data_IF_117478934201
#
_entry.id   IF_117478934201
#
_cell.length_a   1.000
_cell.length_b   1.000
_cell.length_c   1.000
_cell.angle_alpha   90.00
_cell.angle_beta   90.00
_cell.angle_gamma   90.00
#
_symmetry.space_group_name_H-M   'P 1'
#
loop_
_entity.id
_entity.type
_entity.pdbx_description
1 polymer ?
#
# COMPACT_ATOMS: atom_id res chain seq x y z
N UNK A 1 -74.46 -42.63 -9.74
CA UNK A 1 -73.37 -41.42 -9.67
C UNK A 1 -73.48 -40.06 -9.57
N UNK A 2 -73.42 -39.77 -8.23
CA UNK A 2 -73.57 -38.20 -8.17
C UNK A 2 -73.36 -37.15 -9.47
N UNK A 3 -74.36 -35.88 -9.27
CA UNK A 3 -73.79 -34.74 -9.18
C UNK A 3 -73.31 -33.54 -9.79
N UNK A 4 -73.84 -33.12 -10.51
CA UNK A 4 -73.31 -31.63 -10.45
C UNK A 4 -73.31 -30.73 -9.53
N UNK A 5 -72.85 -29.16 -9.13
CA UNK A 5 -72.60 -28.09 -10.20
C UNK A 5 -71.93 -27.18 -10.05
N UNK A 6 -71.44 -26.38 -11.07
CA UNK A 6 -70.35 -24.76 -10.73
C UNK A 6 -70.39 -24.76 -9.19
N UNK A 7 -69.15 -23.64 -8.85
CA UNK A 7 -68.59 -22.44 -8.55
C UNK A 7 -67.48 -21.96 -9.05
N UNK A 8 -67.28 -20.62 -8.95
CA UNK A 8 -65.82 -19.50 -8.66
C UNK A 8 -64.81 -19.39 -9.11
N UNK A 9 -64.47 -18.40 -9.90
CA UNK A 9 -63.51 -17.70 -10.02
C UNK A 9 -62.73 -17.32 -8.48
N UNK A 10 -61.05 -17.65 -7.94
CA UNK A 10 -60.75 -16.62 -7.16
C UNK A 10 -59.11 -16.20 -7.85
N UNK A 11 -58.80 -15.06 -8.09
CA UNK A 11 -57.64 -14.33 -8.05
C UNK A 11 -57.62 -14.30 -6.40
N UNK A 12 -55.96 -14.28 -6.04
CA UNK A 12 -55.63 -13.96 -4.45
C UNK A 12 -53.86 -14.25 -4.99
N UNK A 13 -53.10 -13.63 -4.93
CA UNK A 13 -52.68 -12.55 -4.48
C UNK A 13 -51.47 -13.36 -3.32
N UNK A 14 -50.30 -13.01 -3.40
CA UNK A 14 -49.34 -13.51 -2.40
C UNK A 14 -48.45 -14.42 -2.25
N UNK A 15 -47.23 -14.46 -3.35
CA UNK A 15 -45.84 -14.99 -2.75
C UNK A 15 -44.88 -14.07 -2.67
N UNK A 16 -44.20 -13.54 -1.98
CA UNK A 16 -43.35 -12.81 -1.78
C UNK A 16 -42.47 -13.31 -1.71
N UNK A 17 -41.82 -13.39 -3.40
CA UNK A 17 -39.99 -13.77 -3.07
C UNK A 17 -39.87 -13.08 -1.93
N UNK A 18 -39.04 -13.90 -0.64
CA UNK A 18 -38.08 -13.50 0.10
C UNK A 18 -36.73 -12.19 -0.75
N UNK A 19 -36.70 -11.66 0.17
CA UNK A 19 -35.48 -10.78 -0.55
C UNK A 19 -34.37 -11.70 0.07
N UNK A 20 -33.98 -12.58 -0.63
CA UNK A 20 -32.83 -13.72 -0.45
C UNK A 20 -31.92 -12.36 -0.39
N UNK A 21 -31.43 -11.85 0.90
CA UNK A 21 -30.28 -11.50 1.22
C UNK A 21 -29.33 -12.64 0.66
N UNK A 22 -28.82 -12.38 -0.33
CA UNK A 22 -27.84 -12.94 -1.01
C UNK A 22 -26.22 -12.29 -0.51
N UNK A 23 -26.18 -13.35 1.16
CA UNK A 23 -25.13 -13.85 1.35
C UNK A 23 -23.73 -13.82 0.45
N UNK A 24 -23.19 -12.98 -0.46
CA UNK A 24 -21.76 -12.96 -1.20
C UNK A 24 -21.13 -14.27 -0.38
N UNK A 25 -20.90 -15.23 -1.34
CA UNK A 25 -19.94 -15.97 -1.05
C UNK A 25 -18.42 -16.14 -0.54
N UNK A 26 -18.13 -16.25 0.59
CA UNK A 26 -16.57 -16.17 0.96
C UNK A 26 -15.57 -16.31 -0.35
N UNK A 27 -15.66 -16.70 -1.20
CA UNK A 27 -15.16 -16.07 -2.67
C UNK A 27 -15.63 -14.89 -3.34
N UNK A 28 -16.53 -14.27 -3.17
CA UNK A 28 -16.69 -13.12 -3.56
C UNK A 28 -15.96 -11.49 -2.79
N UNK A 29 -16.65 -12.73 -1.21
CA UNK A 29 -15.97 -11.52 -0.28
C UNK A 29 -14.35 -11.35 -0.55
N UNK A 30 -13.61 -12.30 -0.83
CA UNK A 30 -12.30 -11.92 -0.68
C UNK A 30 -12.20 -11.86 -2.45
N UNK A 31 -12.72 -11.65 -2.98
CA UNK A 31 -12.41 -11.36 -4.62
C UNK A 31 -12.83 -9.10 -4.55
N UNK A 32 -13.96 -9.30 -3.52
CA UNK A 32 -14.14 -7.87 -3.17
C UNK A 32 -12.82 -6.95 -2.38
N UNK A 33 -12.43 -7.66 -1.10
CA UNK A 33 -11.12 -7.23 -0.69
C UNK A 33 -9.99 -6.83 -1.46
N UNK A 34 -9.43 -8.08 -2.50
CA UNK A 34 -8.33 -7.42 -3.99
C UNK A 34 -8.75 -6.35 -4.14
N UNK A 35 -9.79 -6.21 -4.45
CA UNK A 35 -9.82 -4.57 -5.35
C UNK A 35 -10.03 -3.98 -4.85
N UNK A 36 -10.48 -3.59 -3.42
CA UNK A 36 -10.12 -2.86 -2.76
C UNK A 36 -8.63 -2.55 -2.04
N UNK A 37 -8.29 -3.70 -2.01
CA UNK A 37 -6.72 -3.47 -1.60
C UNK A 37 -6.14 -2.77 -2.98
N UNK A 38 -6.02 -3.24 -3.85
CA UNK A 38 -5.36 -2.75 -5.32
C UNK A 38 -5.95 -1.16 -5.65
N UNK A 39 -6.61 -1.12 -5.30
CA UNK A 39 -7.44 0.41 -5.83
C UNK A 39 -7.44 1.49 -5.01
N UNK A 40 -7.40 0.97 -3.78
CA UNK A 40 -7.47 2.19 -2.68
C UNK A 40 -6.24 1.93 -1.78
N UNK A 41 -6.10 0.62 -0.90
CA UNK A 41 -4.79 0.98 0.09
C UNK A 41 -3.28 1.16 -0.79
N UNK A 42 -3.29 0.07 -1.67
CA UNK A 42 -2.14 -0.68 -2.68
C UNK A 42 -1.79 1.08 -3.39
N UNK A 43 -2.83 1.46 -3.93
CA UNK A 43 -2.96 2.88 -4.96
C UNK A 43 -2.54 3.85 -3.77
N UNK A 44 -2.81 3.95 -2.64
CA UNK A 44 -2.60 4.99 -1.87
C UNK A 44 -0.67 5.14 -1.42
N UNK A 45 -0.16 3.77 -1.06
CA UNK A 45 1.14 3.78 -0.98
C UNK A 45 1.92 3.64 -2.22
N UNK A 46 1.11 3.25 -3.43
CA UNK A 46 2.19 3.63 -4.37
C UNK A 46 2.17 5.09 -4.92
N UNK A 47 1.28 5.41 -4.58
CA UNK A 47 1.67 7.14 -4.63
C UNK A 47 2.33 7.87 -3.88
N UNK A 48 2.43 7.38 -2.49
CA UNK A 48 3.40 7.98 -1.89
C UNK A 48 4.74 7.77 -2.22
N UNK A 49 4.72 6.73 -2.45
CA UNK A 49 6.56 6.39 -3.39
C UNK A 49 6.55 7.13 -4.77
N UNK A 50 5.57 7.69 -5.39
CA UNK A 50 6.03 7.90 -6.69
C UNK A 50 5.81 9.52 -6.32
N UNK A 51 5.27 10.13 -5.11
CA UNK A 51 5.75 11.48 -4.53
C UNK A 51 7.31 11.82 -3.91
N UNK A 52 7.60 10.47 -2.91
CA UNK A 52 9.06 10.53 -2.85
C UNK A 52 9.95 10.31 -3.74
N UNK A 53 9.81 9.74 -4.71
CA UNK A 53 10.51 9.85 -6.27
C UNK A 53 10.53 11.02 -6.63
N UNK A 54 9.60 11.34 -6.89
CA UNK A 54 9.30 13.12 -7.69
C UNK A 54 9.75 14.24 -6.92
N UNK A 55 9.96 13.86 -5.54
CA UNK A 55 10.73 14.84 -4.81
C UNK A 55 12.34 14.67 -5.02
N UNK A 56 13.03 13.50 -5.67
CA UNK A 56 14.25 13.24 -5.80
C UNK A 56 14.83 13.77 -7.62
N UNK A 57 13.49 13.90 -8.65
CA UNK A 57 14.07 13.79 -9.61
C UNK A 57 14.44 15.46 -10.51
N UNK A 58 14.70 15.77 -8.94
CA UNK A 58 15.70 17.13 -9.39
C UNK A 58 17.09 17.53 -8.49
N UNK A 59 17.78 16.32 -8.05
CA UNK A 59 18.64 16.30 -7.07
C UNK A 59 18.28 16.07 -5.93
N UNK A 60 19.26 15.19 -5.51
CA UNK A 60 18.87 14.71 -3.68
C UNK A 60 18.76 16.04 -3.09
N UNK A 61 18.79 16.41 -1.90
CA UNK A 61 19.47 17.73 -1.19
C UNK A 61 20.58 17.38 -0.82
N UNK A 62 21.36 18.42 -0.79
CA UNK A 62 22.60 18.43 -0.75
C UNK A 62 22.67 19.58 0.39
N UNK A 63 23.71 19.34 1.43
CA UNK A 63 24.03 20.23 2.48
C UNK A 63 24.56 21.87 1.81
N UNK A 64 24.03 22.78 2.57
CA UNK A 64 24.70 23.72 1.32
C UNK A 64 25.47 24.24 1.22
N UNK A 65 26.51 23.75 2.90
CA UNK A 65 27.99 24.52 3.12
C UNK A 65 28.45 22.93 2.62
N UNK A 66 28.34 22.32 1.93
CA UNK A 66 29.46 21.60 0.94
C UNK A 66 30.54 22.05 0.37
N UNK A 67 31.66 21.70 0.60
CA UNK A 67 32.73 21.62 -0.13
C UNK A 67 32.85 22.09 -1.65
N UNK A 68 33.17 22.46 -2.47
CA UNK A 68 33.17 22.57 -4.38
C UNK A 68 33.75 21.08 -4.52
N UNK A 69 34.88 20.83 -4.19
CA UNK A 69 35.71 19.18 -4.08
C UNK A 69 34.99 18.57 -4.00
N UNK A 70 33.60 18.40 -2.95
CA UNK A 70 33.01 16.98 -3.00
C UNK A 70 31.79 16.69 -3.77
N UNK A 71 31.33 18.34 -4.23
CA UNK A 71 29.85 18.22 -4.69
C UNK A 71 29.46 17.24 -5.64
N UNK A 72 30.31 16.76 -6.95
CA UNK A 72 29.87 15.75 -7.40
C UNK A 72 29.97 14.23 -6.66
N UNK A 73 30.98 13.96 -6.04
CA UNK A 73 30.97 12.63 -5.44
C UNK A 73 29.60 12.58 -4.58
N UNK A 74 29.53 13.83 -3.62
CA UNK A 74 27.93 13.20 -2.68
C UNK A 74 26.75 13.45 -3.71
N UNK A 75 26.82 13.95 -4.85
CA UNK A 75 25.25 14.00 -5.33
C UNK A 75 25.31 12.79 -6.05
N UNK A 76 26.70 12.22 -6.57
CA UNK A 76 26.56 11.30 -7.20
C UNK A 76 26.10 10.29 -6.00
N UNK A 77 26.69 9.48 -4.80
CA UNK A 77 26.72 8.51 -3.72
C UNK A 77 24.83 8.82 -3.32
N UNK A 78 24.52 10.15 -3.09
CA UNK A 78 23.28 10.60 -2.49
C UNK A 78 22.15 9.90 -3.25
N UNK A 79 22.42 10.34 -4.78
CA UNK A 79 21.82 10.05 -5.42
C UNK A 79 21.33 8.29 -6.13
N UNK A 80 22.52 7.52 -5.78
CA UNK A 80 22.21 6.35 -5.43
C UNK A 80 21.45 5.62 -4.54
N UNK A 81 22.24 6.57 -3.42
CA UNK A 81 21.44 5.95 -2.09
C UNK A 81 19.54 5.79 -1.93
N UNK A 82 19.79 6.98 -2.13
CA UNK A 82 17.77 7.91 -2.69
C UNK A 82 17.16 6.50 -4.01
N UNK A 83 17.62 6.34 -5.15
CA UNK A 83 17.49 5.46 -5.68
C UNK A 83 17.66 3.78 -5.00
N UNK A 84 18.37 3.35 -4.49
CA UNK A 84 18.54 2.31 -3.93
C UNK A 84 17.23 1.44 -2.93
N UNK A 85 16.72 3.24 -1.66
CA UNK A 85 15.99 3.30 -0.87
C UNK A 85 14.31 3.59 -1.77
N UNK A 86 14.53 3.99 -2.76
CA UNK A 86 13.07 3.97 -3.69
C UNK A 86 12.56 2.34 -4.11
N UNK A 87 13.96 1.44 -4.91
CA UNK A 87 13.29 0.41 -5.14
C UNK A 87 13.22 -0.27 -3.73
N UNK A 88 13.82 -0.54 -2.83
CA UNK A 88 13.60 -0.79 -1.38
C UNK A 88 12.12 -0.96 -1.21
N UNK A 89 11.61 0.48 -1.04
CA UNK A 89 10.09 0.67 -0.86
C UNK A 89 9.13 0.08 -1.73
N UNK A 90 9.58 0.03 -2.36
CA UNK A 90 9.41 -0.24 -3.65
C UNK A 90 8.66 -1.95 -3.85
N UNK A 91 9.61 -2.79 -3.59
CA UNK A 91 9.53 -4.16 -3.38
C UNK A 91 9.20 -4.47 -2.28
N UNK A 92 8.97 -3.92 -0.88
CA UNK A 92 8.69 -4.11 0.16
C UNK A 92 6.64 -3.85 0.50
N UNK A 93 6.68 -2.30 -0.46
CA UNK A 93 5.61 -2.59 -1.11
C UNK A 93 4.24 -3.54 -1.96
N UNK A 94 5.20 -4.03 -2.87
CA UNK A 94 4.59 -4.82 -4.01
C UNK A 94 4.74 -6.34 -3.18
N UNK A 95 5.10 -6.45 -2.27
CA UNK A 95 5.42 -7.99 -1.71
C UNK A 95 4.78 -8.92 -1.56
N UNK A 96 4.31 -10.02 -2.24
CA UNK A 96 3.07 -10.47 -2.81
C UNK A 96 2.48 -11.25 -1.59
N UNK A 97 3.14 -11.57 -0.37
CA UNK A 97 3.07 -12.20 0.79
C UNK A 97 2.36 -11.09 1.67
N UNK A 98 2.35 -9.92 1.69
CA UNK A 98 2.07 -8.99 2.62
C UNK A 98 0.83 -8.34 1.81
N UNK A 99 0.37 -8.48 0.90
CA UNK A 99 -0.36 -8.06 -0.42
C UNK A 99 -1.76 -9.54 0.01
N UNK A 100 -1.04 -10.35 0.16
CA UNK A 100 -2.20 -11.55 0.29
C UNK A 100 -2.63 -11.47 1.58
N UNK A 101 -2.04 -10.99 2.51
CA UNK A 101 -2.06 -11.06 4.13
C UNK A 101 -3.10 -9.56 4.30
N UNK A 102 -3.19 -9.02 3.91
CA UNK A 102 -4.01 -7.75 4.20
C UNK A 102 -5.36 -8.01 3.62
N UNK A 103 -5.38 -8.62 2.04
CA UNK A 103 -6.80 -8.93 1.39
C UNK A 103 -7.16 -10.04 2.32
N UNK A 104 -6.44 -11.10 2.77
CA UNK A 104 -7.52 -11.79 3.66
C UNK A 104 -8.43 -11.27 5.05
N UNK A 105 -7.26 -10.17 5.33
CA UNK A 105 -7.55 -9.44 6.45
C UNK A 105 -9.32 -8.59 6.46
N UNK A 106 -8.79 -7.96 4.99
CA UNK A 106 -9.78 -7.48 4.85
C UNK A 106 -11.03 -8.11 4.66
N UNK A 107 -10.91 -9.47 3.95
CA UNK A 107 -12.29 -10.11 3.57
C UNK A 107 -12.72 -10.45 4.89
N UNK A 108 -12.04 -11.01 5.94
CA UNK A 108 -12.36 -11.16 7.52
C UNK A 108 -13.16 -9.61 7.99
N UNK A 109 -12.39 -8.71 8.08
CA UNK A 109 -12.81 -7.38 8.53
C UNK A 109 -14.41 -7.01 8.57
N UNK A 110 -14.48 -7.04 7.30
CA UNK A 110 -15.18 -6.41 6.16
C UNK A 110 -16.43 -7.18 5.28
N UNK A 111 -17.43 -6.82 5.70
CA UNK A 111 -18.88 -7.39 5.15
C UNK A 111 -18.55 -6.84 3.56
N UNK A 112 -19.21 -7.99 2.35
CA UNK A 112 -19.15 -7.50 0.93
C UNK A 112 -19.98 -6.49 0.87
N UNK A 113 -20.81 -6.12 1.56
CA UNK A 113 -21.41 -4.44 1.49
C UNK A 113 -20.61 -3.23 1.58
N UNK A 114 -19.68 -3.47 3.06
CA UNK A 114 -18.92 -2.90 2.94
C UNK A 114 -17.64 -2.43 2.63
N UNK A 115 -16.98 -3.37 1.76
CA UNK A 115 -16.26 -3.58 0.55
C UNK A 115 -16.78 -2.63 -0.57
N UNK A 116 -17.76 -3.23 -0.97
CA UNK A 116 -18.57 -2.57 -1.96
C UNK A 116 -18.83 -0.85 -1.78
N UNK A 117 -18.82 -1.06 -0.64
CA UNK A 117 -19.34 1.34 -0.23
C UNK A 117 -17.91 1.49 -0.59
N UNK A 118 -16.70 0.96 0.17
CA UNK A 118 -15.49 1.57 -0.56
C UNK A 118 -15.40 1.72 -1.67
N UNK A 119 -15.30 0.66 -2.65
CA UNK A 119 -14.99 1.48 -4.00
C UNK A 119 -16.05 2.12 -4.79
N UNK A 120 -17.00 1.74 -4.21
CA UNK A 120 -18.29 3.12 -5.02
C UNK A 120 -17.42 4.26 -4.53
N UNK A 121 -17.15 4.61 -3.50
CA UNK A 121 -16.55 5.67 -2.89
C UNK A 121 -15.24 6.61 -3.24
N UNK A 122 -14.28 5.18 -3.74
CA UNK A 122 -13.23 5.86 -4.73
C UNK A 122 -13.12 6.47 -5.57
N UNK A 123 -13.94 6.96 -6.50
CA UNK A 123 -14.04 7.99 -7.49
C UNK A 123 -14.85 9.21 -6.93
N UNK A 124 -15.37 9.45 -5.96
CA UNK A 124 -15.79 10.92 -5.35
C UNK A 124 -14.87 11.19 -4.03
N UNK A 125 -13.98 10.21 -3.34
CA UNK A 125 -13.50 10.52 -2.03
C UNK A 125 -11.75 10.01 -2.66
N UNK A 126 -10.99 10.92 -1.65
CA UNK A 126 -9.57 11.47 -1.55
C UNK A 126 -8.97 10.00 -1.51
N UNK A 127 -8.03 9.26 -2.04
CA UNK A 127 -7.99 7.79 -2.01
C UNK A 127 -6.70 7.86 -0.23
N UNK A 128 -6.67 8.70 -0.06
CA UNK A 128 -5.57 8.76 1.27
C UNK A 128 -6.56 8.82 2.64
N UNK A 129 -7.67 9.72 2.24
CA UNK A 129 -8.78 9.58 3.36
C UNK A 129 -9.32 8.05 3.37
N UNK A 130 -9.75 7.80 2.05
CA UNK A 130 -10.37 6.02 1.85
C UNK A 130 -9.40 4.92 2.64
N UNK A 131 -7.82 5.00 2.10
CA UNK A 131 -7.05 4.10 2.66
C UNK A 131 -7.15 4.28 4.58
N UNK A 132 -6.79 5.53 4.93
CA UNK A 132 -6.99 5.72 6.43
C UNK A 132 -8.37 4.85 6.92
N UNK A 133 -9.35 5.30 6.20
CA UNK A 133 -11.06 4.39 6.86
C UNK A 133 -10.40 3.12 6.78
N UNK A 134 -10.15 2.65 5.73
CA UNK A 134 -9.80 0.94 5.66
C UNK A 134 -9.26 0.65 6.75
N UNK A 135 -7.79 1.09 6.84
CA UNK A 135 -7.00 0.68 7.65
C UNK A 135 -7.61 0.44 9.13
N UNK A 136 -8.09 1.60 9.52
CA UNK A 136 -9.14 1.90 10.67
C UNK A 136 -10.14 0.19 11.21
N UNK A 137 -9.95 -0.50 10.50
CA UNK A 137 -10.22 -1.81 10.82
C UNK A 137 -9.41 -2.76 11.44
N UNK A 138 -10.33 -3.41 12.35
CA UNK A 138 -9.06 -4.54 13.70
C UNK A 138 -7.78 -5.03 12.58
N UNK A 139 -7.22 -5.27 13.13
CA UNK A 139 -5.88 -5.94 12.70
C UNK A 139 -5.09 -5.34 11.46
N UNK A 140 -5.30 -4.59 10.52
CA UNK A 140 -5.12 -4.13 9.46
C UNK A 140 -4.11 -3.16 9.50
N UNK A 141 -4.27 -2.11 10.34
CA UNK A 141 -3.32 -1.36 10.64
C UNK A 141 -1.59 -2.24 10.83
N UNK A 142 -1.94 -2.72 11.69
CA UNK A 142 -1.14 -3.87 12.73
C UNK A 142 -0.29 -4.45 11.45
N UNK A 143 -0.81 -5.20 10.41
CA UNK A 143 -0.25 -5.71 9.44
C UNK A 143 0.59 -4.64 8.83
N UNK A 144 0.04 -3.62 8.09
CA UNK A 144 0.81 -2.56 7.47
C UNK A 144 2.21 -1.83 8.07
N UNK A 145 1.93 -1.69 9.80
CA UNK A 145 3.03 -1.46 10.68
C UNK A 145 4.05 -2.86 10.33
N UNK A 146 3.49 -3.78 10.93
CA UNK A 146 4.66 -4.90 10.68
C UNK A 146 5.31 -4.87 9.25
N UNK A 147 5.03 -4.74 8.17
CA UNK A 147 5.25 -4.57 6.95
C UNK A 147 6.62 -3.06 6.94
N UNK A 148 5.99 -2.32 7.68
CA UNK A 148 6.70 -0.92 7.20
C UNK A 148 8.13 -1.01 8.37
N UNK A 149 8.09 -1.96 9.35
CA UNK A 149 9.20 -2.56 9.98
C UNK A 149 9.67 -2.96 9.54
N UNK A 150 9.47 -4.33 8.89
CA UNK A 150 10.63 -4.91 7.92
C UNK A 150 10.94 -4.40 6.57
N UNK A 151 10.02 -3.18 5.67
CA UNK A 151 11.04 -2.18 5.13
C UNK A 151 12.18 -1.23 5.85
N UNK A 152 11.54 -0.80 6.82
CA UNK A 152 12.78 -0.02 7.79
C UNK A 152 14.08 -0.82 8.42
N UNK A 153 13.70 -2.15 8.79
CA UNK A 153 14.96 -2.95 9.04
C UNK A 153 15.96 -3.31 7.84
N UNK A 154 15.79 -3.00 6.78
CA UNK A 154 16.29 -2.82 5.29
C UNK A 154 16.99 -2.07 5.49
N UNK A 155 16.75 -0.74 5.71
CA UNK A 155 17.43 0.53 5.79
C UNK A 155 19.03 0.47 7.00
N UNK A 156 19.24 -0.26 6.96
CA UNK A 156 20.74 -0.45 7.55
C UNK A 156 21.70 -1.07 6.51
N UNK A 157 22.71 -0.55 6.93
CA UNK A 157 23.80 -0.35 5.89
C UNK A 157 24.63 -1.83 6.30
N UNK A 158 24.41 -2.44 7.23
CA UNK A 158 24.99 -3.28 8.26
C UNK A 158 23.80 -4.77 7.46
N UNK A 159 22.18 -4.55 7.10
CA UNK A 159 21.68 -5.14 7.06
C UNK A 159 22.18 -6.13 5.92
N UNK A 160 21.45 -7.70 6.34
CA UNK A 160 21.66 -8.42 4.62
C UNK A 160 20.35 -8.85 3.98
N UNK A 161 18.95 -8.03 4.33
CA UNK A 161 17.75 -8.39 3.48
C UNK A 161 17.61 -7.66 2.03
N UNK A 162 18.90 -6.45 2.04
CA UNK A 162 18.97 -5.92 0.74
C UNK A 162 20.24 -5.46 0.21
N UNK A 163 21.34 -6.55 -0.27
CA UNK A 163 22.60 -5.90 -0.43
C UNK A 163 23.36 -4.97 -1.47
N UNK A 164 21.94 -4.60 -2.23
CA UNK A 164 22.06 -3.33 -3.39
C UNK A 164 21.75 -2.30 -2.32
N UNK A 165 20.65 -2.15 -1.52
CA UNK A 165 20.39 -1.28 -0.87
C UNK A 165 21.59 -0.94 0.52
N UNK A 166 22.62 -1.77 1.08
CA UNK A 166 23.19 -1.80 1.61
C UNK A 166 24.65 -1.41 1.22
N UNK A 167 24.78 -1.78 -0.06
CA UNK A 167 26.10 -1.41 -0.94
C UNK A 167 25.96 0.21 -1.35
N UNK A 168 24.85 0.54 -1.58
CA UNK A 168 24.60 2.21 -1.48
C UNK A 168 24.82 3.01 -0.57
N UNK A 169 23.93 2.39 1.35
CA UNK A 169 24.23 3.33 1.81
C UNK A 169 25.39 3.19 2.63
N UNK A 170 26.43 2.52 2.72
CA UNK A 170 28.04 2.12 2.48
C UNK A 170 28.22 3.18 1.33
N UNK A 171 28.20 3.17 0.29
CA UNK A 171 28.79 4.39 -1.02
C UNK A 171 28.88 5.73 -0.42
N UNK A 172 27.04 6.17 0.36
CA UNK A 172 27.10 7.29 0.62
C UNK A 172 27.84 8.04 1.69
N UNK A 173 28.15 6.84 2.93
CA UNK A 173 28.99 6.81 4.21
C UNK A 173 29.91 7.43 3.94
N UNK A 174 30.56 6.37 3.03
CA UNK A 174 32.13 7.05 3.00
C UNK A 174 32.37 7.88 1.73
N UNK A 175 31.66 8.16 0.98
CA UNK A 175 31.66 9.74 0.32
C UNK A 175 31.83 11.25 1.67
N UNK A 176 30.17 10.86 2.22
CA UNK A 176 30.09 11.78 3.01
C UNK A 176 31.54 11.79 4.54
N UNK A 177 32.00 10.77 4.41
CA UNK A 177 33.20 10.45 5.72
C UNK A 177 34.40 11.32 4.68
N UNK A 178 34.67 11.15 3.23
CA UNK A 178 35.82 11.39 2.48
C UNK A 178 35.58 13.16 2.49
N UNK A 179 34.44 13.42 2.10
CA UNK A 179 34.23 15.17 2.22
C UNK A 179 34.52 15.61 3.96
N UNK A 180 34.33 15.20 4.77
CA UNK A 180 34.44 15.78 6.20
C UNK A 180 35.96 15.66 6.65
N UNK A 181 36.60 14.61 5.90
CA UNK A 181 38.09 14.57 6.17
C UNK A 181 38.85 15.93 5.17
N UNK A 182 38.05 16.18 4.02
CA UNK A 182 38.23 17.39 3.06
C UNK A 182 38.02 18.54 4.13
N UNK A 183 37.26 18.52 4.28
CA UNK A 183 36.78 20.04 5.54
C UNK A 183 37.82 20.61 6.68
N UNK A 184 38.45 19.18 7.05
CA UNK A 184 38.99 19.05 8.53
C UNK A 184 40.68 19.59 7.98
N UNK A 185 41.11 19.27 6.56
CA UNK A 185 42.65 19.28 6.16
C UNK A 185 42.63 20.45 5.51
N UNK A 186 41.93 21.22 5.49
CA UNK A 186 41.46 22.80 4.64
C UNK A 186 41.09 23.98 5.54
N UNK A 187 40.73 23.19 7.17
CA UNK A 187 40.53 24.59 8.06
C UNK A 187 42.01 24.62 9.30
#
# INVERSE_FOLDING_TARGET
MSARPRVAALLALAGLAPLSLVQAAPADTLALARQVNEQIVHKHMRGELQRFVRTLDGSAPLPSDMPAGCQAQMREAVTGMYAAMAEHLKAGIEEPAYQHELEQRLAVVYSSKDLQGFLARSGSTDVATLSRDILSGPGLKEIEDAQMDRILEGLDENSTSNPALAAALRAASAANEACTRLQIDAG
#
